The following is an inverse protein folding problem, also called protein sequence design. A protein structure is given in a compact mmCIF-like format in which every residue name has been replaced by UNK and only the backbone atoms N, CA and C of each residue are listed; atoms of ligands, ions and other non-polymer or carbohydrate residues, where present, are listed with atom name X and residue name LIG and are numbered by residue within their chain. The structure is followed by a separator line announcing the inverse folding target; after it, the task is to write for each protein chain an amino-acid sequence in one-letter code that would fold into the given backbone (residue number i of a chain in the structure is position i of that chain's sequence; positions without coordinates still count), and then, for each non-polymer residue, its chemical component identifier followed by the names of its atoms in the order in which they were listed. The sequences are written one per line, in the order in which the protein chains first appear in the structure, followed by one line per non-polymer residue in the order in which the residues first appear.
data_IF_313644738878
#
_entry.id   IF_313644738878
#
_cell.length_a   1.000
_cell.length_b   1.000
_cell.length_c   1.000
_cell.angle_alpha   90.00
_cell.angle_beta   90.00
_cell.angle_gamma   90.00
#
_symmetry.space_group_name_H-M   'P 1'
#
loop_
_entity.id
_entity.type
_entity.pdbx_description
1 polymer ?
#
# COMPACT_ATOMS: atom_id res chain seq x y z
N UNK A 1 -24.60 26.50 3.35
CA UNK A 1 -23.85 26.15 4.33
C UNK A 1 -24.67 25.16 5.15
N UNK A 2 -25.67 25.13 5.56
CA UNK A 2 -26.26 24.14 6.29
C UNK A 2 -26.65 22.75 5.82
N UNK A 3 -26.78 22.50 4.51
CA UNK A 3 -27.05 21.78 3.55
C UNK A 3 -25.70 20.78 3.77
N UNK A 4 -24.61 21.40 3.71
CA UNK A 4 -23.08 20.97 3.50
C UNK A 4 -23.10 20.26 4.70
N UNK A 5 -23.04 21.09 5.99
CA UNK A 5 -22.66 20.82 7.36
C UNK A 5 -23.90 19.08 7.38
N UNK A 6 -25.29 18.98 7.13
CA UNK A 6 -25.94 18.25 7.43
C UNK A 6 -25.36 16.58 6.80
N UNK A 7 -24.78 17.06 5.60
CA UNK A 7 -24.60 16.02 4.84
C UNK A 7 -23.08 15.34 5.67
N UNK A 8 -22.11 16.05 5.88
CA UNK A 8 -20.89 16.02 6.42
C UNK A 8 -21.32 15.48 7.55
N UNK A 9 -22.43 15.40 8.72
CA UNK A 9 -22.92 15.40 9.55
C UNK A 9 -23.68 13.57 9.22
N UNK A 10 -23.80 13.09 8.25
CA UNK A 10 -24.61 12.12 8.05
C UNK A 10 -23.40 10.94 7.19
N UNK A 11 -22.75 11.53 7.06
CA UNK A 11 -21.54 10.62 6.30
C UNK A 11 -20.58 10.00 7.43
N UNK A 12 -20.63 10.92 8.58
CA UNK A 12 -19.90 10.82 10.07
C UNK A 12 -20.50 9.52 10.54
N UNK A 13 -22.25 9.78 10.84
CA UNK A 13 -23.02 9.01 11.39
C UNK A 13 -23.16 7.65 11.07
N UNK A 14 -22.79 7.63 9.52
CA UNK A 14 -23.07 6.11 8.33
C UNK A 14 -21.47 5.22 8.86
N UNK A 15 -20.68 6.24 8.90
CA UNK A 15 -19.33 5.76 8.90
C UNK A 15 -19.46 5.35 10.31
N UNK A 16 -19.82 5.97 11.40
CA UNK A 16 -19.93 4.88 12.98
C UNK A 16 -20.79 3.85 12.68
N UNK A 17 -21.83 4.15 12.37
CA UNK A 17 -23.36 2.99 12.06
C UNK A 17 -22.63 1.91 10.81
N UNK A 18 -21.65 1.85 10.49
CA UNK A 18 -21.35 1.00 9.63
C UNK A 18 -19.53 -0.21 10.20
N UNK A 19 -19.67 0.64 11.18
CA UNK A 19 -18.53 -0.47 12.35
C UNK A 19 -17.30 -0.18 11.40
N UNK A 20 -16.92 0.89 10.38
CA UNK A 20 -15.98 0.53 9.24
C UNK A 20 -14.79 0.25 10.10
N UNK A 21 -14.47 1.08 11.17
CA UNK A 21 -13.21 1.69 12.11
C UNK A 21 -12.61 -0.21 12.10
N UNK A 22 -13.46 -1.45 12.69
CA UNK A 22 -13.66 -2.60 13.18
C UNK A 22 -12.54 -3.30 11.46
N UNK A 23 -13.49 -2.87 10.33
CA UNK A 23 -12.82 -3.38 8.92
C UNK A 23 -11.15 -3.23 8.95
N UNK A 24 -11.44 -1.49 9.14
CA UNK A 24 -9.90 -0.99 9.04
C UNK A 24 -8.75 -1.36 10.05
N UNK A 25 -9.18 -2.25 11.30
CA UNK A 25 -8.45 -2.23 12.14
C UNK A 25 -7.83 -4.01 11.99
N UNK A 26 -8.55 -4.50 11.41
CA UNK A 26 -8.68 -5.59 10.75
C UNK A 26 -7.84 -6.27 9.15
N UNK A 27 -7.61 -5.15 8.46
CA UNK A 27 -6.87 -4.71 7.42
C UNK A 27 -5.95 -4.79 7.73
N UNK A 28 -5.24 -3.37 8.10
CA UNK A 28 -4.38 -2.59 8.97
C UNK A 28 -3.41 -3.86 9.10
N UNK A 29 -3.58 -4.95 10.63
CA UNK A 29 -3.06 -6.05 10.62
C UNK A 29 -2.66 -6.62 10.17
N UNK A 30 -3.31 -7.43 8.98
CA UNK A 30 -2.83 -8.66 8.18
C UNK A 30 -2.27 -7.83 7.08
N UNK A 31 -2.57 -6.83 6.60
CA UNK A 31 -1.51 -6.05 5.78
C UNK A 31 0.09 -5.64 6.65
N UNK A 32 -0.13 -5.37 7.62
CA UNK A 32 1.16 -4.84 8.25
C UNK A 32 1.58 -6.26 8.51
N UNK A 33 0.88 -7.17 9.00
CA UNK A 33 1.66 -8.97 9.13
C UNK A 33 2.27 -9.18 8.20
N UNK A 34 1.91 -9.11 6.59
CA UNK A 34 2.13 -9.14 5.33
C UNK A 34 3.75 -8.79 5.03
N UNK A 35 3.74 -7.50 5.83
CA UNK A 35 5.09 -6.75 5.37
C UNK A 35 6.07 -7.35 5.73
N UNK A 36 6.33 -8.01 6.48
CA UNK A 36 7.57 -8.91 6.89
C UNK A 36 7.83 -10.51 6.02
N UNK A 37 7.04 -10.36 5.63
CA UNK A 37 7.39 -11.93 4.68
C UNK A 37 7.54 -11.18 2.75
N UNK A 38 7.11 -9.94 2.59
CA UNK A 38 7.11 -8.90 1.67
C UNK A 38 8.56 -8.69 1.19
N UNK A 39 8.82 -7.94 2.66
CA UNK A 39 10.49 -7.52 2.57
C UNK A 39 11.47 -8.69 2.02
N UNK A 40 11.09 -10.03 2.59
CA UNK A 40 11.80 -11.22 2.33
C UNK A 40 12.01 -11.06 0.79
N UNK A 41 10.99 -11.61 0.21
CA UNK A 41 10.57 -11.32 -0.98
C UNK A 41 11.66 -10.56 -1.93
N UNK A 42 11.35 -9.01 -1.60
CA UNK A 42 12.19 -8.11 -2.29
C UNK A 42 13.46 -8.44 -1.88
N UNK A 43 14.60 -8.44 -0.88
CA UNK A 43 15.89 -9.02 -0.86
C UNK A 43 15.90 -10.78 -1.58
N UNK A 44 15.01 -11.31 -1.38
CA UNK A 44 15.73 -12.95 -2.54
C UNK A 44 15.87 -12.02 -3.49
N UNK A 45 14.45 -11.10 -4.26
CA UNK A 45 14.28 -11.03 -5.70
C UNK A 45 15.66 -10.33 -5.86
N UNK A 46 16.21 -9.66 -5.55
CA UNK A 46 17.30 -8.65 -5.98
C UNK A 46 18.77 -9.48 -5.61
N UNK A 47 18.45 -10.42 -4.97
CA UNK A 47 19.92 -11.09 -4.92
C UNK A 47 19.71 -12.29 -6.05
N UNK A 48 18.78 -12.36 -6.61
CA UNK A 48 18.89 -13.30 -7.48
C UNK A 48 18.87 -12.55 -9.25
N UNK A 49 19.37 -11.38 -9.10
CA UNK A 49 19.76 -10.56 -9.93
C UNK A 49 21.77 -10.56 -9.86
N UNK A 50 22.06 -11.21 -11.35
CA UNK A 50 23.53 -11.70 -11.18
C UNK A 50 24.45 -10.69 -10.93
N UNK A 51 23.75 -9.70 -11.41
CA UNK A 51 25.03 -7.94 -11.24
C UNK A 51 25.05 -7.32 -10.14
N UNK A 52 23.91 -7.87 -9.09
CA UNK A 52 24.34 -7.25 -7.46
C UNK A 52 24.86 -8.45 -6.83
N UNK A 53 25.60 -7.80 -6.06
CA UNK A 53 26.73 -8.53 -4.73
C UNK A 53 26.01 -8.31 -3.69
N UNK A 54 26.09 -9.07 -2.65
CA UNK A 54 25.19 -9.13 -1.29
C UNK A 54 26.07 -7.87 -0.39
N UNK A 55 27.34 -7.60 -0.90
CA UNK A 55 27.60 -6.07 -0.49
C UNK A 55 27.26 -4.89 -0.73
N UNK A 56 27.27 -4.51 -1.90
CA UNK A 56 26.08 -3.70 -2.75
C UNK A 56 24.46 -3.52 -2.13
N UNK A 57 24.13 -4.45 -2.10
CA UNK A 57 22.76 -4.67 -1.11
C UNK A 57 23.04 -4.27 0.01
N UNK A 58 23.86 -4.59 0.62
CA UNK A 58 24.11 -3.99 2.03
C UNK A 58 24.08 -2.94 2.04
N UNK A 59 24.71 -2.17 1.24
CA UNK A 59 25.37 -0.35 1.18
C UNK A 59 24.29 0.27 0.67
N UNK A 60 23.43 0.08 -0.35
CA UNK A 60 22.34 0.65 -0.37
C UNK A 60 20.95 0.51 0.29
N UNK A 61 21.31 -0.49 1.62
CA UNK A 61 20.15 -1.10 2.18
C UNK A 61 20.36 -0.10 3.21
N UNK A 62 21.70 -0.01 3.78
CA UNK A 62 22.30 1.53 5.12
C UNK A 62 22.01 2.71 4.89
N UNK A 63 22.04 3.22 3.56
CA UNK A 63 22.07 4.40 2.52
C UNK A 63 20.27 5.06 2.78
N UNK A 64 19.35 3.78 2.65
CA UNK A 64 17.85 3.87 2.69
C UNK A 64 17.37 3.62 3.19
N UNK A 65 17.36 3.16 4.67
CA UNK A 65 16.94 2.51 6.24
C UNK A 65 17.24 2.80 7.46
N UNK A 66 16.95 3.63 8.33
CA UNK A 66 17.28 4.13 9.46
C UNK A 66 18.27 2.39 9.99
N UNK A 67 19.30 2.51 10.81
CA UNK A 67 20.29 2.40 11.09
C UNK A 67 19.33 1.00 11.95
N UNK A 68 18.30 1.10 13.25
CA UNK A 68 17.76 0.44 13.96
C UNK A 68 17.25 -0.83 12.92
N UNK A 69 17.21 -0.72 11.47
CA UNK A 69 16.68 -1.88 10.77
C UNK A 69 17.89 -2.75 10.20
N UNK A 70 19.12 -2.08 10.33
CA UNK A 70 20.35 -3.12 9.52
C UNK A 70 20.54 -4.24 10.10
N UNK A 71 20.07 -4.76 11.87
CA UNK A 71 20.75 -5.94 12.16
C UNK A 71 19.54 -7.17 11.49
N UNK A 72 18.54 -6.68 11.33
CA UNK A 72 17.58 -7.57 10.69
C UNK A 72 17.36 -7.71 9.61
N UNK A 73 18.20 -6.80 8.55
CA UNK A 73 18.41 -7.07 6.93
C UNK A 73 19.35 -7.74 7.01
N UNK A 74 20.89 -7.76 8.18
CA UNK A 74 21.83 -8.68 8.06
C UNK A 74 21.01 -10.31 8.60
N UNK A 75 20.33 -10.66 9.01
CA UNK A 75 20.20 -11.65 9.87
C UNK A 75 19.62 -11.74 8.19
N UNK A 76 18.41 -11.21 7.65
CA UNK A 76 17.53 -12.07 6.32
C UNK A 76 18.78 -12.42 5.11
N UNK A 77 19.40 -11.60 5.02
CA UNK A 77 20.83 -11.57 3.85
C UNK A 77 21.57 -12.54 4.51
N UNK A 78 21.74 -13.14 5.30
CA UNK A 78 22.24 -14.04 5.78
C UNK A 78 21.64 -15.53 5.48
N UNK A 79 20.50 -15.47 6.22
CA UNK A 79 19.41 -16.81 6.02
C UNK A 79 19.62 -17.20 4.77
N UNK A 80 19.37 -15.83 3.82
CA UNK A 80 18.95 -16.09 2.29
C UNK A 80 20.42 -16.83 1.63
N UNK A 81 21.94 -16.56 2.20
CA UNK A 81 22.76 -17.41 1.62
C UNK A 81 23.27 -18.77 2.17
N UNK A 82 22.36 -19.13 3.26
CA UNK A 82 22.32 -20.65 3.89
C UNK A 82 21.16 -21.37 3.36
N UNK A 83 19.96 -20.95 3.48
CA UNK A 83 18.88 -21.83 2.60
C UNK A 83 18.65 -21.37 1.52
N UNK A 84 18.45 -22.10 0.46
CA UNK A 84 18.24 -22.11 -0.62
C UNK A 84 17.13 -21.29 -1.03
N UNK A 85 17.37 -20.43 -1.94
CA UNK A 85 16.53 -19.04 -2.52
C UNK A 85 15.39 -19.68 -2.40
N UNK A 86 14.66 -20.66 -3.46
CA UNK A 86 13.36 -21.37 -4.02
C UNK A 86 12.46 -21.47 -3.06
N UNK A 87 13.03 -21.98 -1.86
CA UNK A 87 12.50 -22.71 -0.57
C UNK A 87 11.98 -21.87 0.06
N UNK A 88 13.12 -20.73 0.04
CA UNK A 88 12.89 -19.02 0.82
C UNK A 88 11.75 -18.35 0.45
N UNK A 89 11.75 -18.28 -1.27
CA UNK A 89 10.85 -17.42 -2.24
C UNK A 89 9.28 -17.87 -2.02
N UNK A 90 9.40 -19.57 -2.46
CA UNK A 90 8.16 -20.13 -1.98
C UNK A 90 7.08 -19.92 -0.89
N UNK A 91 7.83 -20.38 0.58
CA UNK A 91 7.05 -20.31 2.16
C UNK A 91 6.24 -18.80 2.18
N UNK A 92 8.04 -17.76 1.83
CA UNK A 92 7.66 -16.47 1.84
C UNK A 92 6.43 -16.20 1.18
N UNK A 93 6.01 -16.15 0.12
CA UNK A 93 5.48 -15.99 -1.08
C UNK A 93 3.68 -16.37 -0.40
N UNK A 94 3.99 -18.15 0.11
CA UNK A 94 2.73 -18.31 0.81
C UNK A 94 1.92 -17.36 1.53
N UNK A 95 3.30 -17.27 2.50
CA UNK A 95 2.76 -16.39 3.83
C UNK A 95 2.65 -15.02 3.38
N UNK A 96 3.13 -14.38 2.20
CA UNK A 96 2.91 -13.00 2.49
C UNK A 96 1.23 -12.57 1.36
N UNK A 97 0.86 -13.98 0.30
CA UNK A 97 -0.13 -13.64 -0.32
C UNK A 97 -1.34 -14.47 0.80
N UNK A 98 -0.92 -14.81 1.91
CA UNK A 98 -2.27 -14.96 2.82
C UNK A 98 -2.43 -13.93 3.69
N UNK A 99 -1.46 -13.77 4.26
CA UNK A 99 -2.20 -12.35 5.15
C UNK A 99 -2.16 -11.41 4.23
N UNK A 100 -1.69 -10.95 3.18
CA UNK A 100 -2.39 -9.93 2.62
C UNK A 100 -3.48 -9.95 2.05
N UNK A 101 -4.44 -11.43 1.39
CA UNK A 101 -5.52 -11.38 0.91
C UNK A 101 -6.03 -11.22 1.97
N UNK A 102 -5.81 -11.12 3.91
CA UNK A 102 -6.89 -11.58 4.57
C UNK A 102 -7.00 -9.80 5.44
N UNK A 103 -5.63 -9.23 4.29
CA UNK A 103 -6.34 -7.48 4.72
C UNK A 103 -7.18 -6.96 3.26
N UNK A 104 -6.93 -7.07 2.33
CA UNK A 104 -7.89 -7.64 1.32
C UNK A 104 -9.57 -7.65 1.57
N UNK A 105 -9.48 -8.49 2.31
CA UNK A 105 -10.94 -9.35 2.66
C UNK A 105 -11.41 -8.89 3.86
N UNK A 106 -11.03 -7.81 4.47
CA UNK A 106 -11.01 -6.66 5.61
C UNK A 106 -11.72 -5.56 4.76
N UNK A 107 -11.18 -5.08 3.76
CA UNK A 107 -11.27 -3.85 2.91
C UNK A 107 -12.78 -4.20 2.27
N UNK A 108 -12.42 -5.40 1.38
CA UNK A 108 -14.32 -5.66 1.03
C UNK A 108 -14.72 -5.94 1.58
N UNK A 109 -14.70 -6.37 2.59
CA UNK A 109 -16.01 -6.32 3.77
C UNK A 109 -16.56 -4.93 4.11
N UNK A 110 -15.88 -4.06 4.28
CA UNK A 110 -16.23 -2.82 5.02
C UNK A 110 -16.61 -2.02 3.41
N UNK A 111 -16.02 -1.98 2.15
CA UNK A 111 -17.18 -1.63 1.36
C UNK A 111 -18.12 -1.95 1.05
N UNK A 112 -18.21 -3.14 1.03
CA UNK A 112 -19.45 -4.23 0.86
C UNK A 112 -20.54 -3.79 2.15
N UNK A 113 -20.22 -3.47 3.10
CA UNK A 113 -21.09 -2.81 4.34
C UNK A 113 -21.41 -1.54 4.08
N UNK A 114 -21.09 -0.79 3.47
CA UNK A 114 -21.53 0.67 3.20
C UNK A 114 -22.31 0.40 2.06
N UNK A 115 -21.60 -0.46 1.03
CA UNK A 115 -22.46 -0.05 -0.07
C UNK A 115 -24.07 -0.85 0.52
N UNK A 116 -24.11 -1.37 1.42
CA UNK A 116 -24.91 -2.02 1.93
C UNK A 116 -25.42 -3.48 1.37
N UNK A 117 -24.58 -3.96 0.51
CA UNK A 117 -24.77 -5.54 -0.20
C UNK A 117 -25.17 -6.67 0.53
N UNK A 118 -26.08 -7.01 0.59
CA UNK A 118 -26.31 -8.37 1.24
C UNK A 118 -26.50 -9.85 0.56
N UNK A 119 -25.61 -9.65 -0.68
CA UNK A 119 -24.75 -10.73 -1.51
C UNK A 119 -23.84 -11.04 -0.87
N UNK A 120 -23.57 -12.77 -0.53
CA UNK A 120 -22.60 -13.40 -0.07
C UNK A 120 -21.70 -14.15 -1.12
N UNK A 121 -20.44 -13.87 -1.94
CA UNK A 121 -19.72 -14.68 -3.02
C UNK A 121 -19.56 -16.52 -2.03
N UNK A 122 -19.53 -17.13 -2.94
CA UNK A 122 -18.70 -18.44 -2.49
C UNK A 122 -17.45 -18.04 -1.62
N UNK A 123 -17.31 -18.62 -0.51
CA UNK A 123 -15.90 -18.48 0.42
C UNK A 123 -14.73 -18.57 -0.26
N UNK A 124 -14.48 -19.87 -1.05
CA UNK A 124 -13.09 -19.63 -1.75
C UNK A 124 -13.29 -18.91 -3.43
N UNK A 125 -14.35 -18.29 -3.93
CA UNK A 125 -14.05 -17.47 -5.02
C UNK A 125 -13.89 -16.28 -4.59
N UNK A 126 -14.90 -15.60 -3.41
CA UNK A 126 -13.83 -14.66 -2.66
C UNK A 126 -12.29 -14.54 -1.93
N UNK A 127 -11.75 -15.38 -1.80
CA UNK A 127 -10.24 -15.98 -1.62
C UNK A 127 -9.13 -15.85 -2.79
N UNK A 128 -10.07 -16.58 -3.72
CA UNK A 128 -8.71 -16.45 -4.82
C UNK A 128 -9.15 -14.83 -5.38
N UNK A 129 -10.17 -13.81 -5.80
CA UNK A 129 -10.24 -12.95 -6.12
C UNK A 129 -9.26 -11.87 -5.22
N UNK A 130 -9.34 -12.30 -3.89
CA UNK A 130 -8.85 -11.01 -2.94
C UNK A 130 -7.09 -11.27 -3.50
N UNK A 131 -6.63 -12.40 -3.25
CA UNK A 131 -5.35 -12.67 -3.98
C UNK A 131 -4.65 -12.52 -4.83
N UNK A 132 -5.66 -12.08 -5.88
CA UNK A 132 -5.22 -11.82 -7.05
C UNK A 132 -4.94 -10.16 -6.76
N UNK A 133 -6.27 -9.26 -6.17
CA UNK A 133 -6.44 -8.03 -6.31
C UNK A 133 -4.81 -8.00 -5.09
N UNK A 134 -4.43 -8.54 -4.36
CA UNK A 134 -3.37 -8.51 -3.09
C UNK A 134 -2.08 -8.64 -4.23
N UNK A 135 -2.17 -9.50 -5.37
CA UNK A 135 -1.00 -9.58 -6.29
C UNK A 135 -0.72 -8.65 -7.12
N UNK A 136 -2.23 -7.81 -7.60
CA UNK A 136 -2.03 -6.65 -8.07
C UNK A 136 -1.73 -5.39 -7.47
N UNK A 137 -1.79 -5.36 -6.62
CA UNK A 137 -1.46 -4.18 -5.27
C UNK A 137 0.09 -4.22 -5.10
N UNK A 138 0.95 -5.81 -4.86
CA UNK A 138 2.11 -5.79 -4.60
C UNK A 138 2.59 -5.53 -6.21
N UNK A 139 2.52 -5.77 -6.75
CA UNK A 139 3.66 -5.55 -8.24
C UNK A 139 3.40 -3.71 -8.40
N UNK A 140 2.09 -3.35 -8.09
CA UNK A 140 1.98 -1.57 -8.11
C UNK A 140 3.13 -1.10 -7.00
N UNK A 141 2.85 -2.04 -5.94
CA UNK A 141 4.07 -1.64 -5.09
C UNK A 141 5.70 -1.30 -4.95
N UNK A 142 6.02 -2.84 -5.95
CA UNK A 142 7.21 -3.18 -6.61
C UNK A 142 7.15 -1.73 -7.82
N UNK A 143 6.01 -1.68 -8.37
CA UNK A 143 6.68 -1.05 -10.14
C UNK A 143 6.96 0.70 -9.56
N UNK A 144 6.18 0.80 -8.10
CA UNK A 144 6.10 2.21 -7.41
C UNK A 144 7.53 2.59 -6.91
N UNK A 145 8.45 1.16 -6.06
CA UNK A 145 9.90 1.26 -5.55
C UNK A 145 10.96 1.58 -7.17
N UNK A 146 10.44 0.99 -7.61
CA UNK A 146 11.60 0.52 -9.33
C UNK A 146 11.45 1.82 -9.36
N UNK A 147 10.32 2.54 -9.78
CA UNK A 147 9.81 3.96 -10.66
C UNK A 147 10.48 4.93 -9.48
N UNK A 148 10.63 4.74 -8.06
CA UNK A 148 11.01 6.02 -7.23
C UNK A 148 12.81 5.60 -7.18
N UNK A 149 13.37 4.73 -6.71
CA UNK A 149 14.48 4.09 -6.04
C UNK A 149 15.45 4.21 -8.12
N UNK A 150 14.94 3.64 -8.99
CA UNK A 150 16.07 3.52 -9.88
C UNK A 150 15.27 4.80 -11.12
N UNK A 151 14.29 5.40 -11.05
CA UNK A 151 13.97 6.47 -11.67
C UNK A 151 15.01 7.37 -12.07
N UNK A 152 16.10 7.43 -11.14
CA UNK A 152 17.00 8.66 -11.59
C UNK A 152 18.24 7.82 -12.32
N UNK A 153 18.12 6.58 -12.30
CA UNK A 153 19.04 5.34 -12.96
C UNK A 153 18.90 4.83 -14.02
N UNK A 154 16.98 4.36 -14.12
CA UNK A 154 16.98 3.94 -15.37
C UNK A 154 16.90 5.19 -16.74
N UNK A 155 16.25 6.78 -15.75
CA UNK A 155 16.67 7.71 -16.89
C UNK A 155 17.96 7.92 -17.44
N UNK A 156 19.09 7.71 -16.54
CA UNK A 156 20.96 7.49 -16.84
C UNK A 156 20.91 6.79 -18.07
N UNK A 157 20.33 5.23 -17.73
CA UNK A 157 20.66 3.95 -18.72
C UNK A 157 19.79 4.15 -20.17
N UNK A 158 18.07 5.11 -20.03
CA UNK A 158 17.58 4.96 -21.28
C UNK A 158 18.56 6.20 -21.76
N UNK A 159 18.69 7.39 -21.29
CA UNK A 159 19.38 7.87 -21.73
C UNK A 159 20.63 7.89 -22.64
N UNK A 160 21.49 6.60 -22.44
CA UNK A 160 22.36 6.03 -22.97
C UNK A 160 22.35 5.52 -24.03
N UNK A 161 20.58 4.61 -24.28
CA UNK A 161 20.37 3.45 -25.79
C UNK A 161 19.10 4.68 -26.33
N UNK A 162 18.53 5.33 -25.83
CA UNK A 162 17.69 6.59 -26.52
C UNK A 162 17.82 7.49 -26.15
N UNK A 163 18.93 8.85 -26.89
CA UNK A 163 19.00 9.59 -26.67
C UNK A 163 17.61 10.77 -27.16
N UNK A 164 16.85 9.88 -28.22
CA UNK A 164 15.05 10.66 -28.70
C UNK A 164 14.64 11.01 -27.81
N UNK A 165 14.39 10.21 -26.28
CA UNK A 165 13.56 10.42 -25.48
C UNK A 165 13.68 11.21 -24.19
N UNK A 166 14.77 11.74 -24.24
CA UNK A 166 14.77 12.68 -23.11
C UNK A 166 13.68 13.49 -22.87
N UNK A 167 13.20 14.65 -24.16
CA UNK A 167 11.89 15.39 -23.58
C UNK A 167 11.12 14.71 -22.74
N UNK A 168 10.73 13.10 -23.11
CA UNK A 168 9.57 12.62 -22.49
C UNK A 168 10.01 11.98 -21.84
N UNK A 169 11.13 11.78 -20.95
CA UNK A 169 12.09 11.13 -19.84
C UNK A 169 11.70 12.19 -18.65
N UNK A 170 12.64 13.33 -18.72
CA UNK A 170 12.54 14.90 -18.17
C UNK A 170 11.08 15.20 -18.12
N UNK A 171 10.29 15.14 -18.95
CA UNK A 171 8.67 15.52 -18.49
C UNK A 171 8.32 14.28 -17.63
N UNK A 172 8.21 13.01 -18.00
CA UNK A 172 8.01 12.24 -17.14
C UNK A 172 8.23 12.08 -15.73
N UNK A 173 9.79 12.61 -15.13
CA UNK A 173 10.36 13.19 -13.88
C UNK A 173 9.59 13.70 -13.60
N UNK A 174 9.11 15.23 -14.40
CA UNK A 174 8.83 16.61 -13.58
C UNK A 174 7.20 16.19 -13.47
N UNK A 175 6.58 14.93 -13.93
CA UNK A 175 5.23 14.66 -13.54
C UNK A 175 5.12 13.40 -12.47
N UNK A 176 6.18 13.08 -11.79
CA UNK A 176 6.48 11.57 -10.97
C UNK A 176 5.45 11.95 -9.78
N UNK A 177 5.49 13.27 -9.65
CA UNK A 177 4.08 13.43 -8.17
C UNK A 177 2.98 13.29 -8.64
N UNK A 178 2.60 13.94 -9.98
CA UNK A 178 0.96 13.57 -10.60
C UNK A 178 0.70 12.46 -11.49
N UNK A 179 1.62 11.77 -11.40
CA UNK A 179 1.82 10.34 -11.82
C UNK A 179 1.54 9.26 -11.01
N UNK A 180 2.20 9.09 -9.62
CA UNK A 180 2.15 8.58 -8.72
C UNK A 180 0.58 9.06 -8.24
N UNK A 181 -0.07 10.40 -8.01
CA UNK A 181 -1.10 10.54 -7.07
C UNK A 181 -2.11 10.02 -8.64
N UNK A 182 -1.66 10.13 -9.54
CA UNK A 182 -3.02 9.61 -10.63
C UNK A 182 -2.53 8.07 -10.36
N UNK A 183 -2.06 7.39 -10.41
CA UNK A 183 -1.67 5.23 -9.93
C UNK A 183 -2.36 5.25 -8.67
N UNK A 184 -2.67 6.22 -7.96
CA UNK A 184 -3.07 5.84 -6.31
C UNK A 184 -4.94 5.83 -6.67
N UNK A 185 -4.94 7.24 -7.16
CA UNK A 185 -6.76 7.31 -7.53
C UNK A 185 -6.88 6.57 -8.43
N UNK A 186 -6.17 5.73 -9.43
CA UNK A 186 -6.50 4.98 -10.53
C UNK A 186 -6.85 3.20 -9.66
N UNK A 187 -5.94 3.27 -8.77
CA UNK A 187 -6.05 2.33 -7.61
C UNK A 187 -7.08 2.26 -6.97
N UNK A 188 -7.63 3.47 -6.26
CA UNK A 188 -8.82 3.99 -5.36
C UNK A 188 -10.12 3.53 -6.33
N UNK A 189 -10.04 4.02 -7.62
CA UNK A 189 -11.18 3.36 -8.50
C UNK A 189 -11.25 2.36 -8.71
N UNK A 190 -10.18 1.58 -8.71
CA UNK A 190 -10.36 0.39 -9.26
C UNK A 190 -11.33 -0.88 -7.84
N UNK A 191 -10.43 -0.21 -6.86
CA UNK A 191 -11.47 -0.58 -5.38
C UNK A 191 -12.80 -1.24 -5.18
N UNK A 192 -13.18 0.38 -5.57
CA UNK A 192 -14.59 0.84 -5.64
C UNK A 192 -15.25 0.15 -6.37
N UNK A 193 -14.65 0.09 -7.63
CA UNK A 193 -15.32 -0.35 -9.00
C UNK A 193 -16.23 -1.71 -8.81
N UNK A 194 -14.60 -2.83 -8.64
CA UNK A 194 -14.10 -3.65 -8.71
C UNK A 194 -14.44 -4.78 -7.80
N UNK A 195 -13.61 -4.70 -6.22
CA UNK A 195 -13.74 -5.02 -5.14
C UNK A 195 -15.03 -5.63 -4.53
N UNK A 196 -15.95 -4.70 -4.40
CA UNK A 196 -17.17 -5.31 -3.82
C UNK A 196 -18.15 -6.32 -4.73
N UNK A 197 -19.04 -6.79 -4.52
CA UNK A 197 -19.85 -7.86 -5.04
C UNK A 197 -20.23 -7.35 -5.94
N UNK A 198 -21.44 -6.02 -5.97
CA UNK A 198 -21.81 -5.53 -7.39
C UNK A 198 -20.50 -4.19 -7.54
N UNK A 199 -20.51 -5.16 -9.18
CA UNK A 199 -19.93 -3.65 -9.85
C UNK A 199 -20.58 -2.46 -9.49
N UNK A 200 -19.54 -1.65 -9.38
CA UNK A 200 -19.93 -0.14 -8.92
C UNK A 200 -19.80 0.73 -10.61
N UNK A 201 -20.34 1.85 -11.00
CA UNK A 201 -20.44 2.62 -12.42
C UNK A 201 -18.93 3.56 -11.67
N UNK A 202 -18.11 3.21 -12.51
CA UNK A 202 -16.16 3.96 -12.57
C UNK A 202 -16.76 5.68 -12.65
N UNK A 203 -17.74 6.17 -13.34
CA UNK A 203 -17.67 7.95 -13.06
C UNK A 203 -18.13 8.05 -11.82
N UNK A 204 -19.12 7.37 -11.02
CA UNK A 204 -19.62 7.87 -10.03
C UNK A 204 -18.49 7.40 -8.61
N UNK A 205 -17.14 7.08 -8.76
CA UNK A 205 -16.30 6.50 -7.89
C UNK A 205 -15.12 7.43 -7.81
N UNK A 206 -14.79 8.03 -9.22
CA UNK A 206 -13.92 8.66 -9.13
C UNK A 206 -13.41 10.05 -7.61
N UNK A 207 -14.52 10.75 -8.01
CA UNK A 207 -14.63 11.57 -6.64
C UNK A 207 -14.12 11.05 -5.28
N UNK A 208 -14.94 10.38 -4.94
CA UNK A 208 -14.72 9.56 -3.64
C UNK A 208 -13.14 9.14 -3.39
N UNK A 209 -12.66 8.35 -4.64
CA UNK A 209 -11.42 8.11 -4.79
C UNK A 209 -10.29 9.56 -5.08
N UNK A 210 -10.07 10.48 -5.35
CA UNK A 210 -9.31 11.68 -4.81
C UNK A 210 -9.93 12.09 -3.87
N UNK A 211 -10.76 12.08 -3.27
CA UNK A 211 -10.73 12.18 -1.62
C UNK A 211 -9.94 11.44 -1.17
N UNK A 212 -10.42 10.16 -1.10
CA UNK A 212 -9.16 9.43 -0.72
C UNK A 212 -7.94 9.40 -0.58
N UNK A 213 -7.28 9.68 -2.07
CA UNK A 213 -5.89 10.28 -2.66
C UNK A 213 -5.40 11.47 -1.65
N UNK A 214 -6.15 12.58 -1.78
CA UNK A 214 -5.53 13.55 -1.52
C UNK A 214 -5.72 13.42 0.35
N UNK A 215 -6.64 12.51 1.39
CA UNK A 215 -6.59 12.55 2.64
C UNK A 215 -5.77 11.76 2.75
N UNK A 216 -4.93 10.76 1.97
CA UNK A 216 -3.84 8.95 2.08
C UNK A 216 -2.68 10.22 2.25
N UNK A 217 -2.76 11.18 1.32
CA UNK A 217 -1.16 11.83 1.17
C UNK A 217 -1.22 12.63 2.36
N UNK A 218 -2.32 13.79 2.57
CA UNK A 218 -2.31 14.35 4.19
C UNK A 218 -1.74 13.59 5.26
N UNK A 219 -2.59 12.31 5.38
CA UNK A 219 -2.03 11.60 6.03
C UNK A 219 -0.63 11.05 6.51
N UNK A 220 -0.24 10.91 5.17
CA UNK A 220 1.25 10.28 5.19
C UNK A 220 2.16 11.62 5.32
N UNK A 221 1.39 12.77 5.10
CA UNK A 221 2.43 13.91 5.58
C UNK A 221 2.51 14.37 6.54
N UNK A 222 0.99 14.17 7.68
CA UNK A 222 0.88 13.87 8.91
C UNK A 222 2.01 12.86 9.73
N UNK A 223 2.19 12.17 9.42
CA UNK A 223 2.66 11.07 9.37
C UNK A 223 4.69 11.15 9.64
N UNK A 224 5.16 12.35 8.52
CA UNK A 224 6.45 12.14 7.80
C UNK A 224 6.59 13.67 9.13
N UNK A 225 5.57 14.54 9.10
CA UNK A 225 6.26 15.43 10.43
C UNK A 225 6.36 15.04 11.54
N UNK A 226 5.10 13.80 11.76
CA UNK A 226 5.72 12.56 13.43
C UNK A 226 6.80 12.09 13.45
N UNK A 227 7.41 11.99 12.55
CA UNK A 227 8.75 10.90 12.32
C UNK A 227 9.94 11.78 12.48
N UNK A 228 9.59 13.32 11.65
CA UNK A 228 10.98 13.96 11.77
C UNK A 228 10.99 14.53 13.20
N UNK A 229 10.03 15.04 14.02
CA UNK A 229 9.69 15.63 15.35
C UNK A 229 10.31 14.72 16.46
N UNK A 230 10.09 13.51 16.41
CA UNK A 230 9.59 12.74 17.34
C UNK A 230 10.66 11.54 16.88
N UNK A 231 12.06 11.24 16.05
CA UNK A 231 12.72 10.46 16.04
C UNK A 231 13.70 10.00 17.34
N UNK A 232 13.37 10.61 18.05
CA UNK A 232 14.65 10.62 19.37
C UNK A 232 13.61 9.44 20.21
N UNK A 233 12.35 9.08 20.12
CA UNK A 233 12.07 8.40 21.24
C UNK A 233 12.03 6.74 21.28
N UNK A 234 13.54 6.67 20.49
CA UNK A 234 14.40 4.88 20.46
C UNK A 234 14.32 4.68 21.12
N UNK A 235 14.00 5.07 22.53
CA UNK A 235 15.22 4.50 23.88
C UNK A 235 14.30 3.36 24.90
N UNK A 236 13.14 3.31 24.55
CA UNK A 236 11.89 2.41 25.89
C UNK A 236 11.73 1.20 24.98
N UNK A 237 11.09 1.50 23.57
CA UNK A 237 10.34 0.00 22.67
C UNK A 237 10.98 0.02 21.34
N UNK A 238 11.70 0.90 21.11
CA UNK A 238 13.05 0.66 19.45
C UNK A 238 12.11 0.27 18.51
N UNK A 239 12.12 -1.38 17.74
CA UNK A 239 11.82 -1.86 16.62
C UNK A 239 9.82 -1.88 16.45
N UNK A 240 10.08 -2.47 18.23
CA UNK A 240 8.28 -2.48 18.37
C UNK A 240 7.45 -0.94 17.89
N UNK A 241 7.83 0.26 18.36
CA UNK A 241 7.17 1.57 18.28
C UNK A 241 7.18 1.72 16.86
N UNK A 242 8.20 1.53 15.78
CA UNK A 242 8.21 1.60 14.52
C UNK A 242 7.35 0.45 13.99
N UNK A 243 6.91 -0.79 14.18
CA UNK A 243 5.32 -1.65 14.17
C UNK A 243 3.94 -1.27 14.75
N UNK A 244 3.79 -0.40 15.47
CA UNK A 244 3.00 0.09 15.83
C UNK A 244 2.59 1.50 15.32
N UNK A 245 3.19 2.32 14.93
CA UNK A 245 3.11 3.41 14.34
C UNK A 245 2.94 3.08 12.70
N UNK A 246 3.34 2.09 12.35
CA UNK A 246 3.13 1.70 11.37
C UNK A 246 1.66 1.44 10.78
N UNK A 247 1.19 0.46 11.83
CA UNK A 247 -0.01 0.03 12.05
C UNK A 247 -1.24 1.10 12.14
N UNK A 248 -0.62 2.13 13.01
CA UNK A 248 -1.75 3.23 13.22
C UNK A 248 -1.81 4.25 11.83
N UNK A 249 -0.55 4.34 11.35
CA UNK A 249 -0.72 5.32 10.22
C UNK A 249 -1.55 4.35 8.86
N UNK A 250 -1.64 3.02 8.71
CA UNK A 250 -2.09 2.12 7.92
C UNK A 250 -3.55 2.19 8.62
N UNK A 251 -4.06 2.20 9.54
CA UNK A 251 -5.17 1.89 9.83
C UNK A 251 -5.80 3.33 9.56
N UNK A 252 -5.47 4.58 9.85
CA UNK A 252 -5.62 5.87 9.44
C UNK A 252 -6.07 5.69 7.51
N UNK A 253 -5.06 5.57 7.44
CA UNK A 253 -5.24 5.32 5.48
C UNK A 253 -6.31 4.56 5.18
N UNK A 254 -6.76 3.59 5.95
CA UNK A 254 -7.67 2.47 5.35
C UNK A 254 -8.91 3.34 5.66
N UNK A 255 -9.23 4.19 7.19
CA UNK A 255 -10.43 4.58 7.58
C UNK A 255 -10.65 5.78 6.55
N UNK A 256 -9.59 6.60 5.91
CA UNK A 256 -9.82 7.70 4.90
C UNK A 256 -10.08 7.34 3.45
N UNK A 257 -9.86 5.83 3.10
CA UNK A 257 -10.20 5.22 1.81
C UNK A 257 -11.79 4.64 2.43
N UNK A 258 -12.53 4.02 3.32
CA UNK A 258 -14.12 3.88 3.75
C UNK A 258 -14.19 5.22 3.91
N UNK A 259 -14.23 6.22 4.17
CA UNK A 259 -14.75 7.56 4.08
C UNK A 259 -15.04 8.30 2.75
N UNK A 260 -13.88 7.82 1.71
CA UNK A 260 -13.99 8.14 0.36
C UNK A 260 -15.00 7.60 -0.34
N UNK A 261 -15.45 6.17 0.51
CA UNK A 261 -16.56 5.20 -0.18
C UNK A 261 -17.52 5.61 0.15
N UNK A 262 -17.76 6.15 1.12
CA UNK A 262 -18.91 6.55 1.94
C UNK A 262 -19.58 7.69 1.19
N UNK A 263 -18.65 8.77 1.06
CA UNK A 263 -18.87 9.86 0.21
C UNK A 263 -19.64 9.66 -1.42
N UNK A 264 -18.49 8.47 -2.12
CA UNK A 264 -19.32 7.84 -3.48
C UNK A 264 -20.71 7.65 -3.35
N UNK A 265 -21.22 6.48 -1.81
CA UNK A 265 -22.37 6.00 -2.13
C UNK A 265 -23.51 7.03 -1.24
N UNK A 266 -23.15 8.39 -0.43
CA UNK A 266 -23.96 9.31 -0.91
C UNK A 266 -24.49 10.13 -2.03
N UNK A 267 -23.20 10.06 -2.81
CA UNK A 267 -23.78 10.63 -3.78
C UNK A 267 -24.34 9.62 -5.23
N UNK A 268 -24.31 8.75 -4.85
CA UNK A 268 -25.30 7.83 -5.61
C UNK A 268 -26.41 8.22 -5.29
N UNK A 269 -27.15 8.14 -3.93
CA UNK A 269 -28.64 8.29 -3.58
C UNK A 269 -29.00 9.71 -3.96
#
# INVERSE_FOLDING_TARGET
MLSFLLNCKRIYNDFIKDEVTVYAAQASFFIVLSAAPFIMILLTLIQLIPAVSPEDLMHVMTQLLPSSIHPLIESVIQDIQTVSPAALLSVTTVATIWSAARGMLGIERGLNRIIGCRKRRNYLLGRIINSGYTIVFLLMCIFSLVLMVFGSSLQRLLFRYFPMLDRFVSCLISLRTFLALALLTLFFVALYTWLPYERQDIRLQLPGALISTVGWIGCSYGFSIYFNHFSNYSYMYGSLTAVVILMLWLYACICILFFGAEINQHWRR
#
